data_IF_636495596326
#
_entry.id   IF_636495596326
#
_cell.length_a   1.000
_cell.length_b   1.000
_cell.length_c   1.000
_cell.angle_alpha   90.00
_cell.angle_beta   90.00
_cell.angle_gamma   90.00
#
_symmetry.space_group_name_H-M   'P 1'
#
loop_
_entity.id
_entity.type
_entity.pdbx_description
1 polymer ?
#
# COMPACT_ATOMS: atom_id res chain seq x y z
N UNK A 1 24.55 -83.56 11.62
CA UNK A 1 25.03 -83.17 13.03
C UNK A 1 25.82 -81.59 12.63
N UNK A 2 24.97 -80.91 13.18
CA UNK A 2 25.51 -79.66 13.40
C UNK A 2 26.25 -79.58 12.11
N UNK A 3 25.48 -78.51 11.47
CA UNK A 3 26.02 -77.38 10.90
C UNK A 3 26.35 -75.74 11.33
N UNK A 4 26.83 -75.48 12.39
CA UNK A 4 27.20 -74.22 12.84
C UNK A 4 27.07 -72.55 12.16
N UNK A 5 26.08 -72.08 12.78
CA UNK A 5 25.95 -70.27 12.39
C UNK A 5 26.96 -70.29 12.33
N UNK A 6 27.14 -68.70 11.44
CA UNK A 6 27.45 -67.86 11.10
C UNK A 6 26.59 -66.34 11.66
N UNK A 7 27.18 -65.65 12.71
CA UNK A 7 25.90 -64.53 12.66
C UNK A 7 26.10 -63.73 11.90
N UNK A 8 25.30 -63.11 10.93
CA UNK A 8 25.47 -62.21 9.96
C UNK A 8 24.74 -61.04 10.84
N UNK A 9 25.72 -59.91 11.60
CA UNK A 9 25.45 -59.33 12.30
C UNK A 9 26.34 -58.13 12.03
N UNK A 10 27.06 -57.68 10.86
CA UNK A 10 27.95 -56.21 11.10
C UNK A 10 27.42 -55.41 9.81
N UNK A 11 26.35 -55.85 8.67
CA UNK A 11 25.75 -54.85 7.73
C UNK A 11 24.70 -54.51 8.33
N UNK A 12 23.85 -53.89 8.83
CA UNK A 12 22.70 -53.46 8.92
C UNK A 12 22.72 -52.00 9.80
N UNK A 13 23.87 -51.77 10.87
CA UNK A 13 23.86 -50.57 11.32
C UNK A 13 24.16 -49.67 10.60
N UNK A 14 25.51 -49.99 9.41
CA UNK A 14 25.86 -48.95 8.61
C UNK A 14 24.77 -48.15 7.57
N UNK A 15 23.74 -49.07 7.11
CA UNK A 15 23.17 -48.65 6.30
C UNK A 15 21.79 -47.44 7.35
N UNK A 16 21.28 -47.48 7.90
CA UNK A 16 20.55 -46.44 8.93
C UNK A 16 21.68 -45.32 8.91
N UNK A 17 22.66 -45.24 9.85
CA UNK A 17 23.66 -43.90 9.96
C UNK A 17 23.79 -42.84 8.71
N UNK A 18 23.57 -43.98 7.44
CA UNK A 18 23.45 -42.94 5.95
C UNK A 18 22.26 -42.49 5.36
N UNK A 19 21.05 -43.22 6.05
CA UNK A 19 19.72 -42.87 6.27
C UNK A 19 19.36 -41.76 7.03
N UNK A 20 19.76 -40.89 7.87
CA UNK A 20 19.59 -39.88 8.81
C UNK A 20 20.80 -38.82 8.47
N UNK A 21 21.34 -38.67 7.75
CA UNK A 21 22.64 -37.54 7.43
C UNK A 21 21.64 -37.06 5.94
N UNK A 22 20.72 -37.23 5.94
CA UNK A 22 19.79 -35.96 4.48
C UNK A 22 18.56 -35.74 4.43
N UNK A 23 18.42 -35.05 6.38
CA UNK A 23 17.27 -34.88 6.40
C UNK A 23 17.33 -33.73 7.44
N UNK A 24 18.08 -33.02 7.34
CA UNK A 24 18.47 -31.72 8.30
C UNK A 24 19.50 -30.91 7.27
N UNK A 25 18.43 -30.35 6.02
CA UNK A 25 18.64 -29.32 4.98
C UNK A 25 18.13 -29.05 4.19
N UNK A 26 16.37 -28.94 4.50
CA UNK A 26 16.07 -28.36 3.57
C UNK A 26 14.60 -28.16 4.88
N UNK A 27 15.36 -27.07 5.79
CA UNK A 27 14.09 -25.65 6.20
C UNK A 27 14.29 -24.78 5.19
N UNK A 28 13.11 -25.15 3.93
CA UNK A 28 12.72 -24.24 3.19
C UNK A 28 12.43 -23.64 3.82
N UNK A 29 12.89 -22.41 3.80
CA UNK A 29 12.49 -21.11 4.55
C UNK A 29 11.30 -20.58 3.31
N UNK A 30 10.11 -20.43 3.75
CA UNK A 30 9.02 -19.98 3.45
C UNK A 30 9.73 -18.91 2.25
N UNK A 31 9.44 -18.58 0.59
CA UNK A 31 10.01 -18.32 -0.17
C UNK A 31 9.16 -16.56 0.15
N UNK A 32 10.28 -16.03 0.50
CA UNK A 32 9.43 -14.58 0.93
C UNK A 32 8.75 -13.80 -0.29
N UNK A 33 8.82 -14.19 -1.28
CA UNK A 33 7.76 -14.43 -2.49
C UNK A 33 7.11 -15.07 -2.85
N UNK A 34 5.64 -14.89 -2.78
CA UNK A 34 4.77 -15.48 -3.04
C UNK A 34 3.82 -15.41 -4.18
N UNK A 35 2.93 -16.37 -5.11
CA UNK A 35 2.32 -15.92 -6.27
C UNK A 35 0.64 -15.86 -5.99
N UNK A 36 0.48 -14.95 -6.12
CA UNK A 36 -1.09 -14.26 -5.28
C UNK A 36 -1.85 -15.56 -5.98
N UNK A 37 -1.58 -16.05 -7.17
CA UNK A 37 -2.36 -17.27 -7.30
C UNK A 37 -2.77 -18.17 -6.86
N UNK A 38 -1.97 -18.47 -5.84
CA UNK A 38 -2.22 -19.52 -4.74
C UNK A 38 -3.63 -18.68 -3.63
N UNK A 39 -3.82 -17.47 -3.25
CA UNK A 39 -4.85 -17.20 -2.87
C UNK A 39 -6.17 -16.83 -3.03
N UNK A 40 -5.68 -15.70 -4.57
CA UNK A 40 -6.81 -15.37 -5.52
C UNK A 40 -7.15 -15.85 -6.69
N UNK A 41 -8.25 -16.19 -7.36
CA UNK A 41 -8.53 -16.76 -8.41
C UNK A 41 -9.06 -15.22 -9.25
N UNK A 42 -8.41 -14.67 -9.94
CA UNK A 42 -8.90 -13.22 -10.54
C UNK A 42 -9.75 -13.33 -11.40
N UNK A 43 -10.03 -14.67 -12.17
CA UNK A 43 -11.32 -14.78 -12.68
C UNK A 43 -12.71 -15.08 -12.18
N UNK A 44 -12.57 -15.10 -11.29
CA UNK A 44 -14.01 -15.11 -10.05
C UNK A 44 -13.87 -14.03 -9.74
N UNK A 45 -13.16 -13.44 -9.00
CA UNK A 45 -12.87 -12.45 -8.71
C UNK A 45 -13.31 -10.83 -9.71
N UNK A 46 -13.41 -11.21 -10.57
CA UNK A 46 -13.21 -10.08 -11.91
C UNK A 46 -14.55 -10.18 -12.00
N UNK A 47 -16.06 -10.78 -11.68
CA UNK A 47 -17.35 -10.60 -11.75
C UNK A 47 -17.49 -10.28 -11.02
N UNK A 48 -18.82 -9.10 -11.41
CA UNK A 48 -19.51 -8.30 -11.12
C UNK A 48 -20.08 -9.18 -9.30
N UNK A 49 -19.95 -8.70 -8.27
CA UNK A 49 -20.67 -9.22 -6.98
C UNK A 49 -22.02 -8.89 -7.13
N UNK A 50 -23.01 -10.04 -6.37
CA UNK A 50 -24.69 -9.39 -5.97
C UNK A 50 -24.22 -8.52 -5.31
N UNK A 51 -25.15 -7.49 -5.35
CA UNK A 51 -25.22 -6.32 -3.96
C UNK A 51 -26.88 -5.93 -3.28
N UNK A 52 -27.36 -5.25 -3.01
CA UNK A 52 -28.35 -5.02 -2.27
C UNK A 52 -27.95 -3.69 -1.69
N UNK A 53 -29.61 -2.92 -1.60
CA UNK A 53 -29.25 -1.71 -0.57
C UNK A 53 -29.20 -2.45 0.63
N UNK A 54 -28.93 -1.26 1.97
CA UNK A 54 -28.04 -1.28 3.22
C UNK A 54 -29.30 -1.34 3.69
N UNK A 55 -29.74 -2.12 5.07
CA UNK A 55 -31.29 -1.99 5.31
C UNK A 55 -30.95 -1.38 6.89
N UNK A 56 -29.62 -1.07 6.70
CA UNK A 56 -29.32 0.11 8.20
C UNK A 56 -29.97 1.61 8.10
N UNK A 57 -30.78 1.90 8.52
CA UNK A 57 -31.27 3.12 8.52
C UNK A 57 -30.55 4.15 9.40
N UNK A 58 -29.71 4.05 10.49
CA UNK A 58 -28.46 4.16 10.84
C UNK A 58 -27.29 4.13 10.37
N UNK A 59 -27.46 3.62 9.02
CA UNK A 59 -25.87 3.90 8.33
C UNK A 59 -25.86 4.34 7.57
N UNK A 60 -27.02 5.69 6.87
CA UNK A 60 -27.34 6.49 5.74
C UNK A 60 -26.34 7.23 6.26
N UNK A 61 -25.99 7.87 4.90
CA UNK A 61 -25.14 9.12 4.45
C UNK A 61 -25.56 10.47 3.79
N UNK A 62 -25.63 11.33 3.66
CA UNK A 62 -25.83 12.25 2.75
C UNK A 62 -25.26 12.37 1.72
N UNK A 63 -25.91 12.08 0.30
CA UNK A 63 -25.12 12.25 -0.89
C UNK A 63 -24.47 10.91 -1.02
N UNK A 64 -24.70 9.75 -0.49
CA UNK A 64 -23.55 8.30 -0.47
C UNK A 64 -24.95 7.10 -0.66
N UNK A 65 -24.89 6.24 -1.75
CA UNK A 65 -25.67 5.10 -1.11
C UNK A 65 -24.89 3.90 -0.85
N UNK A 66 -25.65 3.60 0.42
CA UNK A 66 -25.20 2.33 1.01
C UNK A 66 -25.55 0.92 0.67
N UNK A 67 -24.77 0.34 0.45
CA UNK A 67 -24.69 -1.07 -0.40
C UNK A 67 -24.41 -2.33 0.74
N UNK A 68 -24.86 -3.28 0.91
CA UNK A 68 -24.07 -4.80 1.04
C UNK A 68 -23.68 -5.42 0.26
N UNK A 69 -22.19 -5.75 -0.63
CA UNK A 69 -21.98 -6.59 -1.60
C UNK A 69 -21.83 -8.46 -0.93
N UNK A 70 -22.08 -8.91 -1.53
CA UNK A 70 -22.00 -10.12 -1.49
C UNK A 70 -20.14 -10.48 -1.73
N UNK A 71 -19.75 -10.63 -0.61
CA UNK A 71 -17.96 -10.95 -0.38
C UNK A 71 -17.57 -12.18 -0.71
N UNK A 72 -16.13 -11.99 -0.24
CA UNK A 72 -15.78 -13.79 -0.60
C UNK A 72 -15.74 -14.30 0.62
N UNK A 73 -16.22 -15.58 0.97
CA UNK A 73 -16.88 -16.60 1.49
C UNK A 73 -15.80 -16.75 2.90
N UNK A 74 -16.68 -16.42 3.71
CA UNK A 74 -15.57 -16.63 4.88
C UNK A 74 -15.95 -18.35 5.76
N UNK A 75 -14.87 -18.93 5.88
CA UNK A 75 -14.98 -20.21 6.65
C UNK A 75 -16.01 -20.98 5.54
N UNK A 76 -16.13 -20.71 4.30
CA UNK A 76 -16.63 -21.43 3.52
C UNK A 76 -18.59 -21.10 3.20
N UNK A 77 -18.33 -20.12 4.34
CA UNK A 77 -20.12 -19.48 4.26
C UNK A 77 -20.31 -17.86 3.63
N UNK A 78 -21.14 -18.27 3.04
CA UNK A 78 -21.50 -16.69 2.45
C UNK A 78 -21.18 -15.15 3.55
N UNK A 79 -20.64 -14.15 3.01
CA UNK A 79 -20.43 -13.10 4.08
C UNK A 79 -20.57 -11.48 3.30
N UNK A 80 -21.03 -10.75 3.35
CA UNK A 80 -21.64 -9.40 2.69
C UNK A 80 -20.17 -8.45 3.75
N UNK A 81 -20.28 -7.35 3.01
CA UNK A 81 -19.59 -6.69 3.61
C UNK A 81 -20.37 -5.48 2.85
N UNK A 82 -20.11 -4.19 3.83
CA UNK A 82 -20.64 -2.78 4.10
C UNK A 82 -19.59 -1.88 3.05
N UNK A 83 -20.53 -0.98 1.81
CA UNK A 83 -19.62 -0.01 0.78
C UNK A 83 -20.92 1.22 0.93
N UNK A 84 -20.00 2.23 0.75
CA UNK A 84 -20.53 3.50 0.34
C UNK A 84 -20.07 3.93 -1.09
N UNK A 85 -21.05 3.93 -1.75
CA UNK A 85 -20.79 4.27 -3.23
C UNK A 85 -21.57 6.20 -3.81
N UNK A 86 -20.38 7.19 -4.02
CA UNK A 86 -21.36 7.97 -4.68
C UNK A 86 -20.56 8.52 -6.10
N UNK A 87 -20.79 9.61 -6.31
CA UNK A 87 -20.47 10.23 -7.92
C UNK A 87 -20.70 11.76 -7.60
N UNK A 88 -19.46 12.43 -8.77
CA UNK A 88 -19.98 13.72 -8.67
C UNK A 88 -21.04 14.44 -8.90
N UNK A 89 -21.04 15.85 -8.45
CA UNK A 89 -22.74 16.26 -8.93
C UNK A 89 -22.26 16.72 -10.53
N UNK A 90 -23.30 16.86 -11.16
CA UNK A 90 -23.59 17.68 -12.48
C UNK A 90 -22.91 16.39 -13.64
N UNK A 91 -23.58 16.87 -14.54
CA UNK A 91 -23.60 15.60 -16.00
C UNK A 91 -22.30 14.71 -15.79
N UNK A 92 -22.91 13.60 -16.05
CA UNK A 92 -21.76 12.10 -16.40
C UNK A 92 -20.90 12.76 -17.51
N UNK A 93 -19.44 12.38 -17.51
CA UNK A 93 -18.81 12.08 -18.81
C UNK A 93 -18.84 11.40 -20.09
N UNK A 94 -19.26 11.28 -21.15
CA UNK A 94 -19.67 10.45 -22.25
C UNK A 94 -19.25 9.13 -21.68
N UNK A 95 -18.26 9.03 -21.25
CA UNK A 95 -17.27 7.48 -21.03
C UNK A 95 -17.28 7.85 -19.22
N UNK A 96 -18.30 7.95 -18.76
CA UNK A 96 -18.70 7.75 -17.11
C UNK A 96 -17.05 8.58 -16.25
N UNK A 97 -17.66 8.95 -14.97
CA UNK A 97 -16.58 9.38 -14.14
C UNK A 97 -15.43 8.55 -13.82
N UNK A 98 -14.23 8.67 -13.45
CA UNK A 98 -13.37 7.95 -13.21
C UNK A 98 -13.23 7.90 -11.90
N UNK A 99 -13.08 6.53 -11.44
CA UNK A 99 -13.21 5.77 -10.31
C UNK A 99 -12.51 5.23 -9.01
N UNK A 100 -12.22 5.66 -8.18
CA UNK A 100 -11.40 5.33 -7.21
C UNK A 100 -12.25 4.06 -6.19
N UNK A 101 -11.43 3.62 -5.50
CA UNK A 101 -11.68 2.76 -4.64
C UNK A 101 -10.56 2.86 -3.48
N UNK A 102 -11.20 3.37 -1.88
CA UNK A 102 -10.80 3.69 -1.08
C UNK A 102 -10.80 2.77 0.31
N UNK A 103 -9.47 2.59 0.31
CA UNK A 103 -9.13 1.38 1.42
C UNK A 103 -9.08 1.64 2.59
N UNK A 104 -9.70 1.56 4.05
CA UNK A 104 -9.18 2.53 4.92
C UNK A 104 -8.34 1.79 5.72
N UNK A 105 -7.19 2.14 6.93
CA UNK A 105 -6.20 1.67 7.41
C UNK A 105 -6.94 0.94 9.03
N UNK A 106 -5.84 0.75 9.70
CA UNK A 106 -6.23 -0.36 10.57
C UNK A 106 -6.87 0.41 11.66
N UNK A 107 -8.51 -0.29 12.55
CA UNK A 107 -8.79 0.00 13.23
C UNK A 107 -9.37 1.19 12.76
N UNK A 108 -10.11 1.55 11.44
CA UNK A 108 -10.88 2.32 10.39
C UNK A 108 -12.53 1.80 9.93
N UNK A 109 -12.71 2.35 9.21
CA UNK A 109 -13.93 1.88 8.67
C UNK A 109 -14.47 2.41 6.74
N UNK A 110 -15.70 2.25 6.48
CA UNK A 110 -16.13 3.06 5.35
C UNK A 110 -16.43 4.23 5.11
N UNK A 111 -15.43 5.30 5.38
CA UNK A 111 -15.47 6.58 6.13
C UNK A 111 -15.91 7.44 5.37
N UNK A 112 -17.29 7.77 5.29
CA UNK A 112 -18.36 9.12 4.44
C UNK A 112 -17.54 10.21 3.86
N UNK A 113 -16.58 10.57 4.89
CA UNK A 113 -15.75 12.45 4.69
C UNK A 113 -14.93 12.20 3.84
N UNK A 114 -14.10 11.03 3.36
CA UNK A 114 -13.38 10.62 2.94
C UNK A 114 -13.64 10.23 1.23
N UNK A 115 -15.33 9.62 1.23
CA UNK A 115 -15.46 9.55 -0.18
C UNK A 115 -15.99 11.08 -0.38
N UNK A 116 -16.43 11.65 0.12
CA UNK A 116 -17.49 13.11 0.13
C UNK A 116 -16.19 13.85 -0.88
N UNK A 117 -14.68 13.90 -0.06
CA UNK A 117 -13.56 14.60 -0.63
C UNK A 117 -13.08 14.27 -1.95
N UNK A 118 -13.36 12.78 -2.60
CA UNK A 118 -12.60 12.57 -3.75
C UNK A 118 -13.87 12.28 -4.40
N UNK A 119 -15.24 12.55 -4.11
CA UNK A 119 -16.26 12.89 -4.85
C UNK A 119 -16.37 14.40 -5.48
N UNK A 120 -15.53 15.40 -4.69
CA UNK A 120 -15.72 16.76 -4.80
C UNK A 120 -14.52 17.00 -5.93
N UNK A 121 -14.06 16.04 -5.46
CA UNK A 121 -12.29 15.72 -6.66
C UNK A 121 -12.71 15.60 -7.86
N UNK A 122 -13.95 15.15 -8.17
CA UNK A 122 -14.56 14.99 -9.54
C UNK A 122 -13.84 13.08 -9.52
N UNK A 123 -14.61 12.30 -8.83
CA UNK A 123 -14.33 10.92 -9.11
C UNK A 123 -15.53 10.46 -8.24
N UNK A 124 -15.75 9.50 -9.32
CA UNK A 124 -16.64 8.13 -8.57
C UNK A 124 -15.90 7.59 -7.50
N UNK A 125 -16.59 7.22 -6.08
CA UNK A 125 -15.85 6.07 -5.39
C UNK A 125 -16.90 5.45 -5.26
N UNK A 126 -16.27 4.28 -4.81
CA UNK A 126 -16.47 3.26 -3.56
C UNK A 126 -15.60 2.78 -2.10
N UNK A 127 -16.04 3.16 -1.53
CA UNK A 127 -15.24 2.82 -0.02
C UNK A 127 -16.43 2.14 0.90
N UNK A 128 -15.05 0.77 0.93
CA UNK A 128 -16.02 -0.13 1.71
C UNK A 128 -15.21 -0.47 3.13
N UNK A 129 -15.77 -0.75 4.16
CA UNK A 129 -15.40 -1.86 5.81
C UNK A 129 -14.73 -3.41 5.28
N UNK A 130 -13.52 -3.30 5.74
CA UNK A 130 -12.94 -4.85 5.61
C UNK A 130 -12.84 -5.20 6.98
N UNK A 131 -13.44 -5.15 8.04
CA UNK A 131 -13.72 -5.48 9.40
C UNK A 131 -14.84 -5.91 9.28
N UNK A 132 -15.30 -6.41 8.22
CA UNK A 132 -17.24 -6.66 8.70
C UNK A 132 -18.02 -5.45 9.67
N UNK A 133 -17.89 -4.65 9.47
CA UNK A 133 -18.64 -3.63 10.42
C UNK A 133 -19.45 -2.59 9.01
N UNK A 134 -20.24 -1.59 9.85
CA UNK A 134 -20.71 -0.51 9.21
C UNK A 134 -20.61 1.00 10.19
N UNK A 135 -20.38 1.77 9.69
CA UNK A 135 -20.12 3.41 10.03
C UNK A 135 -21.67 3.69 11.18
N UNK A 136 -21.74 4.01 12.03
CA UNK A 136 -22.78 4.73 12.14
C UNK A 136 -22.63 5.87 11.89
N UNK A 137 -23.78 7.08 12.43
CA UNK A 137 -23.50 8.76 12.30
C UNK A 137 -23.26 9.03 13.65
N UNK A 138 -22.16 10.01 14.09
CA UNK A 138 -21.53 10.58 14.86
C UNK A 138 -22.22 11.35 15.56
N UNK A 139 -22.38 10.94 16.98
CA UNK A 139 -23.04 11.69 17.58
C UNK A 139 -22.43 13.14 17.73
N UNK A 140 -21.27 13.72 17.58
CA UNK A 140 -20.63 14.85 17.18
C UNK A 140 -19.91 14.87 16.11
N UNK A 141 -18.95 15.77 15.97
CA UNK A 141 -17.99 16.25 14.68
C UNK A 141 -17.25 14.58 14.41
N UNK A 142 -17.12 14.28 13.17
CA UNK A 142 -16.54 13.04 12.81
C UNK A 142 -15.03 13.37 12.71
N UNK A 143 -14.44 12.44 13.33
CA UNK A 143 -13.00 11.96 13.28
C UNK A 143 -12.88 10.99 13.29
N UNK A 144 -11.54 10.71 12.36
CA UNK A 144 -10.81 9.01 12.60
C UNK A 144 -11.23 8.64 13.47
N UNK A 145 -10.93 8.84 15.56
CA UNK A 145 -11.18 8.02 16.29
C UNK A 145 -12.26 8.18 16.94
N UNK A 146 -13.05 8.94 16.75
CA UNK A 146 -14.28 8.86 17.32
C UNK A 146 -15.62 8.02 15.76
N UNK A 147 -15.48 7.77 15.19
CA UNK A 147 -16.47 7.39 14.26
C UNK A 147 -17.22 6.04 14.87
N UNK A 148 -18.49 5.77 15.15
CA UNK A 148 -19.34 4.89 16.09
C UNK A 148 -19.47 3.54 15.07
N UNK A 149 -19.36 2.46 15.24
CA UNK A 149 -19.18 1.62 14.02
C UNK A 149 -20.29 0.47 14.89
N UNK A 150 -21.49 -0.50 13.55
CA UNK A 150 -21.89 -1.49 14.12
C UNK A 150 -21.17 -3.13 13.51
N UNK A 151 -20.90 -3.93 14.17
CA UNK A 151 -20.66 -5.34 12.83
C UNK A 151 -21.72 -5.93 12.39
N UNK A 152 -21.30 -6.00 11.13
CA UNK A 152 -22.56 -6.83 10.62
C UNK A 152 -22.97 -8.33 11.46
N UNK A 153 -23.63 -9.08 10.89
CA UNK A 153 -23.58 -10.52 10.95
C UNK A 153 -22.02 -10.96 11.32
N UNK A 154 -22.14 -12.01 11.96
CA UNK A 154 -20.68 -12.87 11.95
C UNK A 154 -19.83 -11.87 12.36
N UNK A 155 -20.48 -10.79 12.74
CA UNK A 155 -19.03 -10.46 13.93
C UNK A 155 -17.75 -9.17 13.61
N UNK A 156 -17.21 -8.49 14.19
CA UNK A 156 -15.48 -7.95 13.53
C UNK A 156 -14.95 -9.38 13.21
N UNK A 157 -14.21 -8.98 11.75
CA UNK A 157 -13.35 -10.36 11.11
C UNK A 157 -12.09 -9.28 11.24
N UNK A 158 -10.66 -10.00 10.82
CA UNK A 158 -9.51 -9.44 10.42
C UNK A 158 -8.68 -11.08 9.37
N UNK A 159 -9.58 -11.05 8.34
CA UNK A 159 -9.11 -12.15 7.55
C UNK A 159 -8.40 -11.40 6.44
N UNK A 160 -7.02 -11.66 6.18
CA UNK A 160 -6.38 -10.83 4.65
C UNK A 160 -6.77 -11.37 3.37
N UNK A 161 -6.80 -13.08 3.30
CA UNK A 161 -7.45 -13.23 2.13
C UNK A 161 -8.41 -13.10 1.58
N UNK A 162 -9.84 -12.45 3.07
CA UNK A 162 -10.82 -12.60 2.46
C UNK A 162 -11.28 -10.42 2.41
N UNK A 163 -10.22 -10.29 2.55
CA UNK A 163 -9.97 -8.99 2.73
C UNK A 163 -9.51 -8.43 1.20
N UNK A 164 -8.45 -8.64 1.16
CA UNK A 164 -7.94 -8.37 -0.52
C UNK A 164 -9.02 -9.13 -1.59
N UNK A 165 -9.75 -9.83 -1.13
CA UNK A 165 -11.04 -10.75 -2.37
C UNK A 165 -12.09 -9.83 -2.09
N UNK A 166 -12.09 -9.30 -1.21
CA UNK A 166 -13.65 -8.26 -0.85
C UNK A 166 -12.94 -6.83 -2.05
N UNK A 167 -11.67 -6.06 -1.65
CA UNK A 167 -11.18 -5.11 -2.41
C UNK A 167 -11.30 -5.55 -4.33
N UNK A 168 -10.67 -6.49 -4.44
CA UNK A 168 -11.31 -6.87 -6.39
C UNK A 168 -12.68 -7.05 -6.37
N UNK A 169 -13.51 -7.39 -5.49
CA UNK A 169 -14.98 -7.58 -5.44
C UNK A 169 -15.11 -6.03 -5.83
N UNK A 170 -14.91 -5.05 -4.69
CA UNK A 170 -15.59 -3.93 -4.72
C UNK A 170 -15.29 -2.95 -5.86
N UNK A 171 -13.92 -3.03 -6.73
CA UNK A 171 -13.68 -3.00 -7.91
C UNK A 171 -14.26 -3.71 -9.17
N UNK A 172 -14.44 -4.54 -8.88
CA UNK A 172 -15.29 -5.25 -10.16
C UNK A 172 -17.04 -4.51 -9.90
N UNK A 173 -17.22 -4.51 -9.07
CA UNK A 173 -18.64 -3.57 -8.50
C UNK A 173 -18.29 -2.37 -9.07
N UNK A 174 -17.63 -1.52 -8.98
CA UNK A 174 -17.06 -0.10 -8.99
C UNK A 174 -17.38 0.11 -10.19
N UNK A 175 -16.40 -0.79 -11.36
CA UNK A 175 -16.72 -1.08 -13.01
C UNK A 175 -17.87 -1.08 -13.31
N UNK A 176 -18.96 -1.76 -13.02
CA UNK A 176 -20.00 -1.75 -13.40
C UNK A 176 -20.82 -0.64 -13.73
N UNK A 177 -21.10 0.13 -12.38
CA UNK A 177 -21.93 1.48 -12.22
C UNK A 177 -21.73 1.97 -13.96
N UNK A 178 -22.85 2.31 -14.38
CA UNK A 178 -23.11 3.16 -15.91
C UNK A 178 -22.31 4.33 -15.74
N UNK A 179 -22.25 5.14 -14.55
CA UNK A 179 -21.39 6.05 -14.28
C UNK A 179 -20.36 6.36 -13.76
N UNK A 180 -19.42 5.07 -14.15
CA UNK A 180 -18.12 4.68 -14.17
C UNK A 180 -17.62 4.60 -15.20
N UNK A 181 -16.15 5.53 -15.44
CA UNK A 181 -15.37 4.71 -16.61
C UNK A 181 -14.49 3.13 -15.91
N UNK A 182 -14.81 2.17 -16.79
CA UNK A 182 -14.44 1.54 -16.22
C UNK A 182 -12.82 1.02 -16.51
N UNK A 183 -12.31 2.19 -17.18
CA UNK A 183 -11.44 2.39 -17.99
C UNK A 183 -9.78 3.05 -17.73
N UNK A 184 -10.83 3.94 -16.39
CA UNK A 184 -9.99 4.99 -15.71
C UNK A 184 -10.49 4.63 -14.09
N UNK A 185 -9.65 3.52 -13.52
CA UNK A 185 -10.20 3.29 -12.04
C UNK A 185 -8.40 3.28 -11.27
N UNK A 186 -8.34 3.71 -9.88
CA UNK A 186 -7.00 3.58 -9.10
C UNK A 186 -7.94 3.06 -7.63
N UNK A 187 -6.65 2.92 -6.79
CA UNK A 187 -7.62 2.62 -5.46
C UNK A 187 -6.43 3.65 -4.67
N UNK A 188 -6.77 3.69 -3.38
CA UNK A 188 -5.79 4.53 -2.14
C UNK A 188 -5.80 3.46 -1.22
N UNK A 189 -4.74 3.40 -0.52
CA UNK A 189 -4.38 2.59 0.40
C UNK A 189 -4.11 3.25 1.79
N UNK A 190 -4.31 3.13 2.58
CA UNK A 190 -3.97 3.77 3.84
C UNK A 190 -3.48 2.69 4.74
N UNK A 191 -2.54 3.13 5.18
CA UNK A 191 -1.43 2.44 6.14
C UNK A 191 -1.74 0.63 6.24
N UNK A 192 -2.99 -0.38 6.92
CA UNK A 192 -3.02 -1.74 6.41
C UNK A 192 -3.68 -1.60 5.12
N UNK A 193 -4.86 -0.34 5.00
CA UNK A 193 -5.25 -0.63 3.34
C UNK A 193 -4.17 -0.16 2.49
N UNK A 194 -2.79 -0.15 3.04
CA UNK A 194 -1.64 -0.20 1.77
C UNK A 194 -1.04 -1.24 1.57
N UNK A 195 -0.88 -2.10 3.04
CA UNK A 195 -0.70 -3.85 2.47
C UNK A 195 -1.39 -4.71 1.44
N UNK A 196 -2.84 -4.48 1.66
CA UNK A 196 -3.74 -4.95 1.32
C UNK A 196 -4.15 -4.56 -0.24
N UNK A 197 -3.63 -2.84 -0.55
CA UNK A 197 -3.66 -2.22 -1.74
C UNK A 197 -2.91 -3.21 -2.68
N UNK A 198 -1.33 -3.24 -2.11
CA UNK A 198 -0.34 -3.84 -2.68
C UNK A 198 -0.66 -5.49 -3.17
N UNK A 199 -1.18 -5.78 -2.26
CA UNK A 199 -1.78 -7.66 -2.44
C UNK A 199 -2.87 -7.26 -3.79
N UNK A 200 -3.82 -6.40 -4.04
CA UNK A 200 -4.69 -6.45 -4.69
C UNK A 200 -4.01 -6.12 -5.89
N UNK A 201 -3.13 -5.34 -6.12
CA UNK A 201 -2.29 -4.81 -7.42
C UNK A 201 -1.62 -5.93 -7.87
N UNK A 202 -1.27 -6.56 -7.04
CA UNK A 202 -0.45 -8.26 -7.66
C UNK A 202 -1.68 -9.29 -7.94
N UNK A 203 -3.00 -8.90 -7.37
CA UNK A 203 -4.43 -9.83 -8.44
C UNK A 203 -4.95 -8.89 -9.52
N UNK A 204 -5.37 -7.81 -9.33
CA UNK A 204 -6.10 -6.91 -10.11
C UNK A 204 -5.61 -6.11 -10.93
N UNK A 205 -5.52 -6.55 -12.43
CA UNK A 205 -4.49 -5.83 -13.80
C UNK A 205 -5.55 -4.48 -13.91
N UNK A 206 -6.77 -4.37 -13.87
CA UNK A 206 -7.45 -3.32 -14.13
C UNK A 206 -7.05 -2.27 -13.48
N UNK A 207 -6.74 -2.01 -12.99
CA UNK A 207 -6.38 -0.75 -11.94
C UNK A 207 -5.36 0.03 -12.98
N UNK A 208 -5.40 1.69 -13.07
CA UNK A 208 -4.56 1.99 -13.80
C UNK A 208 -3.51 2.63 -13.16
N UNK A 209 -3.88 2.93 -11.44
CA UNK A 209 -2.41 3.23 -10.52
C UNK A 209 -2.99 2.55 -8.90
N UNK A 210 -2.09 2.14 -8.22
CA UNK A 210 -2.05 2.21 -6.93
C UNK A 210 -1.85 3.49 -6.09
N UNK A 211 -2.14 3.78 -5.10
CA UNK A 211 -1.41 4.58 -4.26
C UNK A 211 -1.43 4.17 -3.27
N UNK A 212 -0.08 4.06 -2.12
CA UNK A 212 -0.05 3.47 -0.83
C UNK A 212 0.72 4.69 0.03
N UNK A 213 -0.22 4.94 1.45
CA UNK A 213 -0.29 6.11 2.16
C UNK A 213 0.32 5.80 3.63
N UNK A 214 1.52 5.81 3.69
CA UNK A 214 2.66 5.29 4.96
C UNK A 214 2.96 4.08 4.72
N UNK A 215 2.22 3.12 4.73
CA UNK A 215 2.98 1.53 4.90
C UNK A 215 3.21 0.84 3.15
N UNK A 216 2.73 -0.88 2.89
CA UNK A 216 2.78 -0.87 1.90
C UNK A 216 4.53 -1.58 1.39
N UNK A 217 5.19 -1.75 2.65
CA UNK A 217 6.51 -2.02 2.97
C UNK A 217 6.70 -3.40 2.94
N UNK A 218 8.25 -3.94 2.60
CA UNK A 218 8.47 -5.17 3.03
C UNK A 218 9.51 -5.38 3.78
N UNK A 219 8.76 -6.22 4.75
CA UNK A 219 9.95 -6.90 6.18
C UNK A 219 10.37 -8.73 6.21
N UNK A 220 11.40 -8.85 4.79
CA UNK A 220 10.66 -10.05 4.61
C UNK A 220 11.17 -11.26 5.58
N UNK A 221 11.98 -11.24 6.81
CA UNK A 221 11.90 -12.21 7.75
C UNK A 221 10.89 -11.89 8.97
N UNK A 222 9.92 -11.13 8.52
CA UNK A 222 8.48 -11.08 9.09
C UNK A 222 7.77 -12.38 8.92
N UNK A 223 6.70 -12.87 10.01
CA UNK A 223 6.10 -14.36 9.57
C UNK A 223 4.32 -13.43 9.33
N UNK A 224 4.51 -12.22 9.69
CA UNK A 224 2.83 -11.55 9.19
C UNK A 224 2.60 -11.55 7.45
N UNK A 225 1.41 -12.04 7.46
CA UNK A 225 1.00 -11.97 6.00
C UNK A 225 1.22 -10.58 5.52
N UNK A 226 1.42 -9.76 5.72
CA UNK A 226 1.38 -8.03 5.78
C UNK A 226 2.46 -8.03 5.60
N UNK A 227 3.63 -8.46 5.32
CA UNK A 227 4.95 -8.36 5.16
C UNK A 227 5.55 -8.19 3.44
N UNK A 228 4.89 -7.30 2.54
CA UNK A 228 5.18 -7.54 1.32
C UNK A 228 5.55 -8.22 0.31
N UNK A 229 5.51 -9.55 0.70
CA UNK A 229 5.47 -10.64 0.18
C UNK A 229 4.91 -11.21 -1.55
N UNK A 230 3.80 -9.74 -1.85
CA UNK A 230 3.47 -9.97 -3.31
C UNK A 230 3.61 -8.89 -4.13
N UNK A 231 4.78 -8.01 -3.65
CA UNK A 231 4.85 -6.69 -4.31
C UNK A 231 5.83 -7.12 -5.41
N UNK A 232 6.44 -7.91 -5.37
CA UNK A 232 7.33 -8.26 -6.55
C UNK A 232 6.02 -8.79 -7.75
N UNK A 233 4.90 -9.19 -7.67
CA UNK A 233 3.84 -9.39 -8.08
C UNK A 233 3.05 -8.35 -8.51
N UNK A 234 3.15 -7.45 -8.01
CA UNK A 234 2.24 -6.23 -8.59
C UNK A 234 2.02 -5.78 -10.30
N UNK A 235 0.97 -6.06 -10.91
CA UNK A 235 0.66 -5.84 -12.07
C UNK A 235 0.17 -4.55 -12.19
N UNK A 236 0.37 -3.40 -11.60
CA UNK A 236 -0.19 -1.69 -11.71
C UNK A 236 0.82 -0.82 -11.23
N UNK A 237 1.01 0.48 -12.30
CA UNK A 237 1.79 1.25 -11.31
C UNK A 237 1.80 1.98 -10.08
N UNK A 238 2.63 1.95 -9.20
CA UNK A 238 2.15 1.69 -8.11
C UNK A 238 3.50 3.36 -7.35
N UNK A 239 2.43 4.13 -6.44
CA UNK A 239 2.94 5.71 -5.74
C UNK A 239 2.78 5.20 -4.65
N UNK A 240 3.62 5.68 -3.82
CA UNK A 240 3.95 5.64 -2.24
C UNK A 240 3.99 7.46 -1.50
N UNK A 241 3.57 7.43 -0.85
CA UNK A 241 3.90 8.77 0.28
C UNK A 241 3.70 8.11 1.57
N UNK A 242 5.00 8.67 2.29
CA UNK A 242 5.46 7.94 3.87
C UNK A 242 6.12 9.10 4.43
N UNK A 243 6.03 8.96 5.90
CA UNK A 243 7.25 9.81 6.39
C UNK A 243 8.28 9.29 6.64
N UNK A 244 9.20 9.70 7.47
CA UNK A 244 10.42 9.46 7.84
C UNK A 244 10.58 8.94 9.17
N UNK A 245 9.39 9.51 9.81
CA UNK A 245 9.14 8.58 11.35
C UNK A 245 7.95 7.91 11.81
N UNK A 246 7.77 7.45 10.78
CA UNK A 246 6.30 6.84 10.91
C UNK A 246 6.45 5.56 11.75
N UNK A 247 5.85 5.12 12.89
CA UNK A 247 5.76 3.85 13.49
C UNK A 247 5.84 2.54 12.78
N UNK A 248 4.73 2.69 12.24
CA UNK A 248 4.46 1.82 11.74
C UNK A 248 5.38 1.13 10.53
N UNK A 249 6.32 2.12 9.65
CA UNK A 249 7.16 1.59 8.37
C UNK A 249 7.94 2.46 8.60
N UNK A 250 9.44 1.76 8.57
CA UNK A 250 10.92 2.78 8.61
C UNK A 250 11.59 2.86 7.23
N UNK A 251 12.23 4.05 7.11
CA UNK A 251 12.80 4.04 5.85
C UNK A 251 13.36 2.84 5.53
N UNK A 252 13.83 2.18 6.12
CA UNK A 252 14.56 1.13 5.90
C UNK A 252 13.83 -0.13 5.29
N UNK A 253 12.48 -0.36 5.70
CA UNK A 253 11.52 -1.39 5.11
C UNK A 253 10.47 -0.72 4.08
N UNK A 254 10.46 0.72 4.16
CA UNK A 254 9.95 1.54 3.10
C UNK A 254 10.95 1.05 1.77
N UNK A 255 12.22 1.56 2.39
CA UNK A 255 13.34 0.81 0.61
C UNK A 255 13.15 -0.34 0.27
N UNK A 256 13.07 -0.94 1.26
CA UNK A 256 12.99 -2.82 0.39
C UNK A 256 11.41 -3.08 -0.25
N UNK A 257 10.33 -2.27 0.11
CA UNK A 257 9.49 -2.51 -0.47
C UNK A 257 9.72 -1.97 -1.86
N UNK A 258 9.91 -0.76 -2.03
CA UNK A 258 10.20 -0.21 -3.19
C UNK A 258 11.03 -0.70 -4.00
N UNK A 259 12.38 -1.20 -3.42
CA UNK A 259 13.13 -2.63 -4.47
C UNK A 259 11.87 -3.84 -4.70
N UNK A 260 11.76 -4.35 -4.01
CA UNK A 260 10.75 -4.84 -4.00
C UNK A 260 9.26 -4.98 -5.46
N UNK A 261 8.60 -4.04 -5.35
CA UNK A 261 7.48 -3.64 -6.15
C UNK A 261 7.94 -3.66 -7.40
N UNK A 262 7.56 -4.72 -8.12
CA UNK A 262 7.80 -4.50 -9.65
C UNK A 262 7.45 -3.51 -10.75
N UNK A 263 6.56 -2.80 -10.24
CA UNK A 263 5.80 -1.69 -10.91
C UNK A 263 6.12 -0.24 -10.18
N UNK A 264 6.74 -0.15 -9.09
CA UNK A 264 7.24 1.14 -8.63
C UNK A 264 7.31 2.04 -9.25
N UNK A 265 6.06 2.81 -9.81
CA UNK A 265 6.40 4.31 -10.73
C UNK A 265 7.10 5.82 -9.79
N UNK A 266 6.07 6.00 -8.72
CA UNK A 266 7.22 7.02 -7.76
C UNK A 266 6.78 6.94 -5.90
N UNK A 267 7.40 7.74 -5.54
CA UNK A 267 7.80 7.90 -4.22
C UNK A 267 7.74 9.39 -3.29
N UNK A 268 7.03 9.86 -2.47
CA UNK A 268 7.40 11.39 -1.56
C UNK A 268 7.73 10.65 -0.48
N UNK A 269 8.60 11.04 0.16
CA UNK A 269 9.00 10.86 1.06
C UNK A 269 9.39 12.32 2.09
N UNK A 270 8.48 12.64 3.49
CA UNK A 270 8.32 13.28 4.13
C UNK A 270 9.15 13.44 5.34
N UNK A 271 9.55 14.28 5.77
CA UNK A 271 10.21 14.46 7.18
C UNK A 271 9.29 14.44 7.90
N UNK A 272 9.43 13.91 8.98
CA UNK A 272 7.82 13.91 10.46
C UNK A 272 6.83 13.94 9.75
N UNK A 273 6.10 13.21 8.75
CA UNK A 273 5.15 13.15 8.64
C UNK A 273 3.95 12.13 9.22
N UNK A 274 3.17 12.81 10.38
CA UNK A 274 2.17 12.18 10.93
C UNK A 274 1.67 10.90 10.51
N UNK A 275 1.20 10.42 11.17
CA UNK A 275 0.69 8.68 10.52
C UNK A 275 -0.65 8.88 11.28
N UNK A 276 -2.08 9.08 10.16
CA UNK A 276 -3.38 9.22 10.90
C UNK A 276 -4.13 9.16 9.41
N UNK A 277 -5.36 8.68 9.81
CA UNK A 277 -6.61 8.84 8.45
C UNK A 277 -6.47 10.29 7.39
N UNK A 278 -5.70 11.29 7.82
CA UNK A 278 -5.76 12.33 7.07
C UNK A 278 -5.10 12.57 5.97
N UNK A 279 -4.65 11.54 5.60
CA UNK A 279 -3.37 10.75 4.63
C UNK A 279 -4.73 10.43 3.80
N UNK A 280 -5.94 10.74 3.45
CA UNK A 280 -6.58 10.67 2.42
C UNK A 280 -6.88 11.85 1.93
N UNK A 281 -6.44 13.24 2.47
CA UNK A 281 -6.59 14.49 1.88
C UNK A 281 -5.24 15.08 1.31
N UNK A 282 -4.17 14.11 1.39
CA UNK A 282 -2.55 14.64 0.77
C UNK A 282 -2.93 14.72 -0.40
N UNK A 283 -2.40 16.02 -0.56
CA UNK A 283 -2.47 16.39 -2.48
C UNK A 283 -2.15 15.84 -3.51
N UNK A 284 -0.58 15.04 -3.19
CA UNK A 284 0.13 14.59 -3.72
C UNK A 284 -0.56 12.61 -4.60
N UNK A 285 -1.61 12.91 -3.17
CA UNK A 285 -2.18 11.66 -3.74
C UNK A 285 -3.73 12.02 -4.91
N UNK A 286 -4.13 13.21 -4.90
CA UNK A 286 -5.06 13.66 -5.61
C UNK A 286 -3.90 13.90 -7.19
N UNK A 287 -3.05 14.42 -6.92
CA UNK A 287 -2.38 14.83 -7.99
C UNK A 287 -1.59 13.63 -8.84
N UNK A 288 -1.50 12.20 -8.05
CA UNK A 288 -1.03 11.02 -8.74
C UNK A 288 -2.68 10.72 -9.88
N UNK A 289 -3.70 10.41 -8.65
CA UNK A 289 -4.49 10.05 -9.31
C UNK A 289 -5.19 11.05 -10.39
N UNK A 290 -4.85 12.10 -10.59
CA UNK A 290 -5.24 13.05 -12.09
C UNK A 290 -4.32 12.76 -13.22
N UNK A 291 -3.11 12.80 -12.93
CA UNK A 291 -1.79 12.11 -13.73
C UNK A 291 -2.65 10.98 -14.26
N UNK A 292 -2.75 9.81 -13.85
CA UNK A 292 -3.35 8.36 -14.41
C UNK A 292 -4.74 8.54 -14.86
N UNK A 293 -5.76 8.99 -14.06
CA UNK A 293 -7.10 9.17 -14.68
C UNK A 293 -7.65 10.06 -15.63
N UNK A 294 -6.79 11.49 -15.59
CA UNK A 294 -7.61 12.59 -16.11
C UNK A 294 -6.33 13.48 -17.15
N UNK A 295 -5.22 12.79 -17.29
CA UNK A 295 -3.97 13.80 -18.36
C UNK A 295 -3.67 14.74 -17.66
N UNK A 296 -3.68 14.35 -16.29
CA UNK A 296 -2.98 15.62 -15.49
C UNK A 296 -1.52 15.46 -15.55
N UNK A 297 -0.81 16.05 -14.74
CA UNK A 297 0.69 16.44 -14.61
C UNK A 297 0.77 15.54 -13.46
N UNK A 298 2.03 14.52 -13.54
CA UNK A 298 2.68 13.85 -12.08
C UNK A 298 3.64 14.43 -11.66
N UNK A 299 3.64 13.98 -10.43
CA UNK A 299 4.86 14.72 -8.95
C UNK A 299 6.47 14.51 -9.95
N UNK A 300 7.11 15.22 -9.71
CA UNK A 300 8.57 14.48 -10.12
C UNK A 300 9.02 13.55 -10.09
N UNK A 301 10.13 13.23 -10.41
CA UNK A 301 10.65 11.42 -10.17
C UNK A 301 11.82 11.75 -10.48
N UNK A 302 12.57 11.17 -9.48
CA UNK A 302 13.71 11.08 -8.85
C UNK A 302 14.26 9.81 -9.49
N UNK A 303 15.57 9.24 -10.19
CA UNK A 303 16.06 8.17 -10.24
C UNK A 303 16.94 7.15 -9.00
N UNK A 304 17.42 6.25 -9.05
CA UNK A 304 17.97 6.01 -8.26
C UNK A 304 18.88 6.38 -7.19
N UNK A 305 19.56 6.68 -5.89
CA UNK A 305 20.34 7.29 -5.41
C UNK A 305 21.87 6.80 -6.12
N UNK A 306 22.65 7.53 -6.48
CA UNK A 306 24.23 7.12 -6.50
C UNK A 306 24.95 7.57 -4.99
N UNK A 307 25.58 7.26 -4.34
CA UNK A 307 26.50 7.73 -3.19
C UNK A 307 28.29 7.45 -3.84
N UNK A 308 28.35 8.84 -3.24
CA UNK A 308 30.34 9.19 -3.61
C UNK A 308 30.49 9.38 -2.30
N UNK A 309 31.78 9.43 -2.31
CA UNK A 309 32.43 9.67 -0.87
C UNK A 309 31.77 11.11 0.04
N UNK A 310 31.45 11.72 -0.30
CA UNK A 310 30.69 12.52 0.52
C UNK A 310 29.68 13.38 0.01
N UNK A 311 28.56 12.49 -1.54
CA UNK A 311 27.98 12.96 -2.31
C UNK A 311 27.01 12.44 -2.70
N UNK A 312 25.70 12.57 -2.44
CA UNK A 312 24.58 11.97 -3.07
C UNK A 312 24.23 12.77 -4.41
N UNK A 313 23.75 11.70 -5.23
CA UNK A 313 23.26 12.49 -6.77
C UNK A 313 21.82 11.35 -7.57
N UNK A 314 21.16 12.26 -7.67
CA UNK A 314 20.22 11.61 -8.71
C UNK A 314 19.77 12.13 -9.85
N UNK A 315 19.23 11.08 -10.71
CA UNK A 315 19.11 11.52 -12.12
C UNK A 315 17.26 12.35 -11.61
N UNK A 316 16.74 13.04 -12.27
CA UNK A 316 15.58 14.10 -12.74
C UNK A 316 15.17 12.97 -13.81
N UNK A 317 14.03 12.28 -13.78
CA UNK A 317 13.47 11.27 -14.44
C UNK A 317 12.19 11.99 -15.33
N UNK A 318 11.87 13.14 -14.07
CA UNK A 318 10.71 13.20 -15.15
C UNK A 318 10.55 15.14 -13.63
N UNK A 319 10.15 16.13 -14.27
CA UNK A 319 10.10 17.56 -13.40
C UNK A 319 8.46 18.08 -13.25
N UNK A 320 8.04 17.24 -13.20
CA UNK A 320 6.48 17.16 -12.44
C UNK A 320 5.52 19.10 -13.24
N UNK A 321 5.57 19.64 -12.45
CA UNK A 321 5.26 21.09 -12.77
C UNK A 321 6.49 22.31 -13.06
N UNK A 322 7.73 21.62 -13.15
CA UNK A 322 8.67 22.13 -12.96
C UNK A 322 9.40 22.42 -11.26
N UNK A 323 10.66 21.27 -11.33
CA UNK A 323 11.06 21.65 -10.03
C UNK A 323 11.03 22.71 -9.73
N UNK A 324 10.98 23.25 -8.34
CA UNK A 324 11.19 24.79 -8.13
C UNK A 324 11.61 24.58 -6.39
N UNK A 325 12.01 23.62 -5.94
CA UNK A 325 13.02 23.15 -4.43
C UNK A 325 13.23 21.76 -4.59
N UNK A 326 14.71 21.87 -4.52
CA UNK A 326 15.19 19.99 -3.81
C UNK A 326 16.44 20.70 -2.21
N UNK A 327 15.84 19.08 -1.91
CA UNK A 327 16.73 19.08 -0.29
C UNK A 327 17.62 17.57 -0.56
N UNK A 328 18.07 17.68 0.35
CA UNK A 328 18.67 16.23 1.04
C UNK A 328 18.08 16.45 1.82
N UNK A 329 17.52 15.35 2.53
CA UNK A 329 16.94 14.55 4.01
C UNK A 329 17.73 13.66 4.46
N UNK A 330 18.36 14.09 5.74
CA UNK A 330 18.92 13.01 6.26
C UNK A 330 18.86 13.06 8.31
N UNK A 331 19.36 12.13 8.51
CA UNK A 331 19.67 12.31 10.00
C UNK A 331 20.72 11.80 9.99
N UNK A 332 21.72 12.33 11.41
CA UNK A 332 22.80 12.31 12.63
C UNK A 332 22.43 11.20 13.63
N UNK A 333 21.78 10.51 13.82
CA UNK A 333 20.94 10.10 15.12
C UNK A 333 21.95 8.68 15.07
N UNK A 334 22.90 8.16 14.75
CA UNK A 334 23.74 7.30 15.11
C UNK A 334 23.24 6.32 16.44
N UNK A 335 23.27 6.86 17.56
CA UNK A 335 22.76 6.08 19.12
C UNK A 335 21.40 6.03 19.58
N UNK A 336 20.62 6.06 18.51
CA UNK A 336 19.09 5.96 18.15
C UNK A 336 18.58 4.87 17.59
N UNK A 337 18.24 3.65 17.95
CA UNK A 337 17.76 2.54 17.88
C UNK A 337 16.84 2.63 17.34
N UNK A 338 15.54 3.57 17.96
CA UNK A 338 14.30 3.54 17.43
C UNK A 338 14.10 4.26 15.83
N UNK A 339 14.09 3.60 15.20
CA UNK A 339 13.89 4.60 13.59
C UNK A 339 12.89 5.90 14.35
N UNK A 340 11.73 5.23 14.65
CA UNK A 340 10.55 6.96 14.47
C UNK A 340 11.44 8.15 15.24
N UNK A 341 12.13 7.55 16.20
CA UNK A 341 12.57 8.73 17.15
C UNK A 341 13.82 9.28 16.74
N UNK A 342 14.73 9.02 15.38
CA UNK A 342 15.83 9.73 14.67
C UNK A 342 15.20 10.93 14.41
N UNK A 343 15.84 11.86 14.66
CA UNK A 343 15.84 13.32 14.36
C UNK A 343 16.24 13.78 12.95
N UNK A 344 15.51 13.89 12.40
CA UNK A 344 15.43 14.44 10.87
C UNK A 344 15.61 15.46 10.80
N UNK A 345 16.50 15.87 9.42
CA UNK A 345 16.94 17.57 8.57
C UNK A 345 16.76 17.66 7.57
N UNK A 346 16.89 18.90 6.83
CA UNK A 346 17.11 18.92 5.53
C UNK A 346 17.91 20.11 5.67
N UNK A 347 19.12 20.17 4.71
CA UNK A 347 19.55 21.45 4.08
C UNK A 347 19.43 20.83 2.41
N UNK A 348 19.25 22.01 1.63
CA UNK A 348 19.59 22.50 -0.13
C UNK A 348 20.34 21.79 -1.09
N UNK A 349 19.35 21.07 -1.71
CA UNK A 349 20.46 20.40 -2.93
C UNK A 349 20.29 21.10 -3.93
N UNK A 350 21.50 20.68 -4.73
CA UNK A 350 21.48 21.95 -6.13
C UNK A 350 20.89 20.99 -7.11
N UNK A 351 20.03 21.43 -7.91
CA UNK A 351 19.12 21.04 -9.04
C UNK A 351 19.93 21.51 -10.40
N UNK A 352 20.17 21.24 -11.85
CA UNK A 352 20.59 21.65 -12.80
C UNK A 352 19.69 21.19 -13.59
N UNK A 353 18.85 21.07 -13.73
CA UNK A 353 17.67 20.03 -14.89
C UNK A 353 17.58 18.96 -15.07
N UNK A 354 18.81 18.45 -14.81
CA UNK A 354 19.09 16.83 -15.20
C UNK A 354 19.13 15.94 -13.83
N UNK A 355 20.09 16.41 -12.88
CA UNK A 355 20.09 15.53 -11.65
C UNK A 355 19.84 17.10 -10.44
N UNK A 356 19.64 16.05 -9.36
CA UNK A 356 19.68 16.61 -7.85
C UNK A 356 20.93 16.09 -7.38
N UNK A 357 21.58 16.86 -6.63
CA UNK A 357 22.81 16.46 -5.85
C UNK A 357 23.22 17.27 -4.66
N UNK A 358 23.32 17.03 -3.78
CA UNK A 358 24.14 17.54 -2.40
C UNK A 358 25.14 16.71 -1.99
N UNK A 359 26.07 17.70 -0.90
CA UNK A 359 27.18 16.63 0.14
C UNK A 359 26.48 15.96 1.15
N UNK A 360 27.13 14.96 1.45
CA UNK A 360 26.51 14.61 2.81
C UNK A 360 26.91 14.86 3.95
N UNK A 361 25.88 16.16 4.57
CA UNK A 361 27.07 16.00 6.59
C UNK A 361 27.67 15.35 7.10
N UNK A 362 28.55 15.61 7.78
CA UNK A 362 29.42 14.76 8.43
C UNK A 362 28.69 14.12 9.28
N UNK A 363 28.98 12.58 9.61
CA UNK A 363 28.35 11.62 10.62
C UNK A 363 26.34 11.18 10.13
N UNK A 364 25.83 11.78 9.21
CA UNK A 364 25.28 11.04 8.49
C UNK A 364 25.02 9.52 8.22
N UNK A 365 23.67 8.86 9.13
CA UNK A 365 23.08 7.61 9.15
C UNK A 365 22.29 7.16 8.10
N UNK A 366 21.68 8.08 7.56
CA UNK A 366 20.60 7.31 6.28
C UNK A 366 20.13 9.07 6.45
N UNK A 367 19.89 9.06 4.55
CA UNK A 367 19.47 10.03 3.83
C UNK A 367 18.34 9.46 2.32
N UNK A 368 18.19 10.72 2.12
CA UNK A 368 17.89 10.69 0.28
C UNK A 368 17.73 12.25 0.25
N UNK A 369 17.39 11.98 -1.06
CA UNK A 369 16.54 13.15 -1.86
C UNK A 369 15.56 13.54 -1.89
N UNK A 370 14.47 14.52 -2.01
CA UNK A 370 13.51 14.82 -2.33
C UNK A 370 13.75 16.41 -3.63
N UNK A 371 12.71 16.03 -4.53
CA UNK A 371 12.61 17.26 -5.19
C UNK A 371 11.42 17.57 -5.39
N UNK A 372 10.70 19.32 -5.28
CA UNK A 372 9.42 19.55 -4.86
C UNK A 372 9.24 20.66 -6.39
N UNK A 373 7.84 20.30 -6.86
CA UNK A 373 6.87 21.03 -7.79
C UNK A 373 6.76 22.02 -7.75
N UNK A 374 5.87 21.92 -6.04
CA UNK A 374 4.75 22.86 -5.23
C UNK A 374 4.84 22.65 -4.05
N UNK A 375 4.57 23.80 -3.44
CA UNK A 375 4.48 23.70 -1.97
C UNK A 375 3.25 23.13 -1.71
N UNK A 376 3.50 23.11 -0.12
CA UNK A 376 1.73 22.11 -0.20
C UNK A 376 1.56 21.79 1.60
N UNK A 377 0.65 21.80 2.06
CA UNK A 377 0.61 21.71 3.48
C UNK A 377 0.76 20.55 4.12
N UNK A 378 1.33 19.49 3.69
CA UNK A 378 1.96 18.48 4.27
C UNK A 378 3.49 18.31 3.46
N UNK A 379 3.91 19.08 2.78
CA UNK A 379 5.06 19.09 1.82
C UNK A 379 5.38 17.56 1.17
N UNK A 380 4.00 17.14 0.92
CA UNK A 380 4.20 16.28 -0.13
C UNK A 380 4.22 15.78 -1.59
N UNK A 381 4.12 16.93 -2.61
CA UNK A 381 4.34 17.47 -3.86
C UNK A 381 5.60 17.70 -4.10
N UNK A 382 6.87 16.38 -3.79
CA UNK A 382 7.75 15.72 -4.50
C UNK A 382 7.86 14.52 -5.31
N UNK A 383 8.55 14.24 -5.49
CA UNK A 383 9.68 13.02 -6.01
C UNK A 383 10.55 12.78 -5.18
N UNK A 384 10.91 11.24 -4.86
CA UNK A 384 12.11 10.90 -3.72
C UNK A 384 12.95 9.95 -4.23
N UNK A 385 14.09 9.93 -3.79
CA UNK A 385 14.85 8.84 -4.26
C UNK A 385 14.76 7.59 -2.72
N UNK A 386 15.14 6.45 -3.16
CA UNK A 386 14.87 5.60 -1.85
C UNK A 386 16.01 6.22 -0.70
N UNK A 387 15.46 5.98 0.30
CA UNK A 387 16.43 6.26 1.33
C UNK A 387 17.97 5.67 1.40
N UNK A 388 18.83 5.66 1.52
CA UNK A 388 19.82 4.74 1.57
C UNK A 388 21.05 4.96 2.97
N UNK A 389 21.18 4.41 3.77
CA UNK A 389 22.41 3.83 4.70
C UNK A 389 23.72 4.26 4.72
N UNK A 390 23.84 5.26 4.67
CA UNK A 390 25.58 6.03 4.99
C UNK A 390 26.62 5.24 6.06
N UNK A 391 27.12 4.00 5.68
CA UNK A 391 28.24 3.28 5.77
C UNK A 391 29.56 4.10 5.14
N UNK A 392 29.63 5.28 6.12
CA UNK A 392 30.85 6.04 5.57
C UNK A 392 32.01 5.01 6.69
N UNK A 393 32.57 3.77 6.27
CA UNK A 393 33.71 3.25 6.87
C UNK A 393 34.80 4.41 7.66
#
# INVERSE_FOLDING_TARGET
MNDIFLPKIELFLVLIFLLFIFSETLLCGAEFREAPEKYWNFAELSQVPAFRDSPFADSKYAGLRDILVTGAKVEGKDAEFFAYVGYPAGPTPENGFPGIVLIHGGGGTAYPQYAELWIKHGYAVIIFDWYNQRPLPPAEKLTEINIPRATLEGGKRQNHIVNVANIVLAHSLLRSFENVNPEKTAFVGLSWGSWYGAMAAAVDPRFKLGIEIYCGDATPNSQRFTNGRFLHAVKVPMYWVAGSNDENATPASLKKGFEECAKLENKSLVIELPHSHIGFTFGSCFRMADAFLKNGIALPKLGKPQVSINTIHADVLFEGKGIVKAILAYTDSADEKVSHKRVWKSIPAQFNGKSVQAKIPPNTVQCFLSAYDQEGGFNDFCGSTEPVDINLK
#
